data_IF_792308916550
#
_entry.id   IF_792308916550
#
_cell.length_a   1.000
_cell.length_b   1.000
_cell.length_c   1.000
_cell.angle_alpha   90.00
_cell.angle_beta   90.00
_cell.angle_gamma   90.00
#
_symmetry.space_group_name_H-M   'P 1'
#
loop_
_entity.id
_entity.type
_entity.pdbx_description
1 polymer ?
#
# COMPACT_ATOMS: atom_id res chain seq x y z
N UNK A 1 -10.88 7.59 13.12
CA UNK A 1 -10.51 6.27 13.67
C UNK A 1 -9.56 5.49 12.91
N UNK A 2 -8.99 4.82 13.98
CA UNK A 2 -7.99 3.78 13.61
C UNK A 2 -8.48 2.47 14.04
N UNK A 3 -8.27 1.60 12.63
CA UNK A 3 -8.49 -0.10 12.66
C UNK A 3 -7.45 -0.52 12.26
N UNK A 4 -7.13 -2.10 12.60
CA UNK A 4 -6.20 -2.41 12.61
C UNK A 4 -6.84 -3.71 12.00
N UNK A 5 -6.28 -4.16 10.95
CA UNK A 5 -6.30 -5.58 9.88
C UNK A 5 -5.42 -6.31 9.81
N UNK A 6 -5.74 -8.04 9.34
CA UNK A 6 -4.80 -8.67 9.13
C UNK A 6 -4.96 -8.97 7.48
N UNK A 7 -3.81 -8.76 6.96
CA UNK A 7 -4.02 -8.41 5.72
C UNK A 7 -2.62 -9.65 4.51
N UNK A 8 -3.63 -9.76 3.14
CA UNK A 8 -1.92 -10.17 2.49
C UNK A 8 -1.02 -9.26 2.08
N UNK A 9 -0.20 -8.84 1.76
CA UNK A 9 0.84 -8.00 1.15
C UNK A 9 1.99 -8.25 0.06
N UNK A 10 1.39 -7.65 -0.85
CA UNK A 10 2.58 -8.34 -2.03
C UNK A 10 2.86 -7.19 -2.72
N UNK A 11 3.66 -6.98 -3.74
CA UNK A 11 4.26 -5.67 -4.51
C UNK A 11 3.79 -5.69 -5.81
N UNK A 12 3.47 -4.51 -6.29
CA UNK A 12 3.36 -4.55 -7.78
C UNK A 12 4.29 -3.24 -8.09
N UNK A 13 4.44 -3.40 -10.11
CA UNK A 13 5.57 -1.96 -10.29
C UNK A 13 4.01 -1.64 -11.83
N UNK A 14 4.85 -0.49 -12.22
CA UNK A 14 4.14 0.24 -13.15
C UNK A 14 3.89 -0.82 -14.54
N UNK A 15 4.71 -2.01 -14.58
CA UNK A 15 5.27 -2.35 -15.99
C UNK A 15 3.68 -2.88 -16.77
N UNK A 16 3.36 -2.41 -17.98
CA UNK A 16 1.91 -2.54 -18.95
C UNK A 16 1.40 -3.96 -18.60
N UNK A 17 2.13 -5.25 -18.00
CA UNK A 17 1.58 -6.42 -18.30
C UNK A 17 0.97 -6.71 -16.68
N UNK A 18 1.62 -5.57 -15.99
CA UNK A 18 0.31 -5.72 -14.56
C UNK A 18 -0.29 -5.04 -13.69
N UNK A 19 -0.73 -3.32 -14.56
CA UNK A 19 -1.30 -2.85 -14.65
C UNK A 19 -2.68 -2.46 -15.91
N UNK A 20 -2.94 -1.40 -15.88
CA UNK A 20 -3.96 -0.80 -16.94
C UNK A 20 -3.13 -0.26 -18.16
N UNK A 21 -3.65 0.32 -19.13
CA UNK A 21 -3.12 0.84 -20.26
C UNK A 21 -2.46 2.44 -19.48
N UNK A 22 -2.34 2.94 -18.51
CA UNK A 22 -1.85 3.73 -17.95
C UNK A 22 -1.22 3.26 -16.71
N UNK A 23 -0.21 2.74 -17.17
CA UNK A 23 0.58 1.93 -15.69
C UNK A 23 1.22 3.02 -14.67
N UNK A 24 1.62 4.43 -15.01
CA UNK A 24 1.98 5.29 -14.22
C UNK A 24 1.22 6.24 -13.54
N UNK A 25 -0.59 6.22 -13.87
CA UNK A 25 -0.98 6.44 -13.30
C UNK A 25 -2.29 5.77 -11.97
N UNK A 26 -2.77 6.10 -11.11
CA UNK A 26 -3.21 5.62 -9.87
C UNK A 26 -4.79 6.07 -10.56
N UNK A 27 -5.34 4.74 -9.66
CA UNK A 27 -6.91 5.21 -9.59
C UNK A 27 -7.03 5.94 -8.91
N UNK A 28 -6.30 7.22 -8.15
CA UNK A 28 -6.85 8.28 -7.36
C UNK A 28 -6.25 9.36 -8.51
N UNK A 29 -5.71 9.07 -9.54
CA UNK A 29 -5.30 10.02 -10.71
C UNK A 29 -4.17 10.95 -10.20
N UNK A 30 -3.12 9.69 -9.44
CA UNK A 30 -1.78 10.35 -9.15
C UNK A 30 -0.60 9.71 -9.72
N UNK A 31 1.02 10.09 -9.81
CA UNK A 31 1.69 9.41 -10.64
C UNK A 31 1.97 8.60 -9.24
N UNK A 32 2.53 6.92 -9.80
CA UNK A 32 2.65 5.86 -9.00
C UNK A 32 4.23 6.52 -8.54
N UNK A 33 4.32 6.31 -7.53
CA UNK A 33 5.83 6.53 -6.74
C UNK A 33 5.92 6.00 -5.04
N UNK A 34 7.30 5.87 -4.59
CA UNK A 34 7.31 5.08 -3.70
C UNK A 34 6.75 5.47 -2.36
N UNK A 35 6.16 4.47 -1.89
CA UNK A 35 5.19 5.26 -0.87
C UNK A 35 3.56 4.88 -0.98
N UNK A 36 3.42 4.67 -2.35
CA UNK A 36 2.39 4.58 -2.91
C UNK A 36 2.12 2.92 -2.17
N UNK A 37 0.95 2.98 -1.97
CA UNK A 37 -0.06 1.46 -1.52
C UNK A 37 -1.47 1.27 -2.59
N UNK A 38 -1.51 -0.02 -3.13
CA UNK A 38 -3.09 -0.12 -3.58
C UNK A 38 -3.73 -1.70 -2.48
N UNK A 39 -4.87 -0.96 -2.41
CA UNK A 39 -5.77 -1.90 -1.08
C UNK A 39 -6.61 -2.50 -2.43
N UNK A 40 -6.91 -3.59 -1.58
CA UNK A 40 -8.49 -4.16 -2.05
C UNK A 40 -9.23 -3.38 -1.94
N UNK A 41 -10.61 -3.68 -2.79
CA UNK A 41 -11.88 -2.76 -3.05
C UNK A 41 -12.55 -2.69 -1.99
N UNK A 42 -12.06 -4.00 -1.28
CA UNK A 42 -13.31 -4.38 0.15
C UNK A 42 -13.00 -3.51 1.39
N UNK A 43 -11.48 -2.42 0.97
CA UNK A 43 -10.94 -1.94 1.99
C UNK A 43 -10.96 -0.44 1.78
N UNK A 44 -11.86 -0.09 0.48
CA UNK A 44 -11.66 1.30 -0.21
C UNK A 44 -13.14 2.17 -0.26
N UNK A 45 -13.48 2.81 0.71
CA UNK A 45 -14.75 3.50 0.80
C UNK A 45 -15.25 3.87 -0.68
N UNK A 46 -14.70 4.57 -1.91
CA UNK A 46 -15.16 5.06 -3.05
C UNK A 46 -15.51 3.52 -3.73
N UNK A 47 -15.44 2.23 -3.39
CA UNK A 47 -16.13 0.83 -4.20
C UNK A 47 -16.71 -0.06 -3.15
N UNK A 48 -16.45 0.42 -1.88
CA UNK A 48 -17.39 -0.23 -0.54
C UNK A 48 -18.11 0.72 0.39
N UNK A 49 -19.15 0.62 0.45
CA UNK A 49 -20.01 1.48 1.33
C UNK A 49 -19.47 1.05 2.26
N UNK A 50 -18.48 1.64 3.67
CA UNK A 50 -18.59 1.44 4.81
C UNK A 50 -17.12 1.08 5.31
N UNK A 51 -16.67 0.94 3.99
CA UNK A 51 -15.25 0.64 3.85
C UNK A 51 -14.13 1.97 4.93
N UNK A 52 -12.88 1.09 5.51
CA UNK A 52 -12.20 1.88 6.25
C UNK A 52 -11.36 3.05 5.93
N UNK A 53 -11.08 2.69 4.79
CA UNK A 53 -10.30 3.83 4.04
C UNK A 53 -10.50 4.42 2.80
N UNK A 54 -9.72 5.16 2.57
CA UNK A 54 -9.76 5.72 1.18
C UNK A 54 -8.56 6.50 0.33
N UNK A 55 -8.90 6.79 -0.52
CA UNK A 55 -7.83 7.57 -1.11
C UNK A 55 -7.02 8.89 -0.27
N UNK A 56 -5.85 8.64 -0.09
CA UNK A 56 -5.36 9.92 0.52
C UNK A 56 -4.94 9.42 1.78
N UNK A 57 -5.78 8.56 2.49
CA UNK A 57 -5.42 8.01 3.74
C UNK A 57 -3.43 7.38 3.63
N UNK A 58 -2.94 7.81 5.16
CA UNK A 58 -1.74 6.92 5.55
C UNK A 58 -2.31 5.91 6.34
N UNK A 59 -1.50 4.76 6.08
CA UNK A 59 -1.87 3.81 6.80
C UNK A 59 -0.52 3.17 6.79
N UNK A 60 -0.70 2.47 7.81
CA UNK A 60 1.03 1.71 8.37
C UNK A 60 0.77 0.40 8.57
N UNK A 61 1.79 -0.17 7.69
CA UNK A 61 2.09 -1.86 7.15
C UNK A 61 2.77 -2.54 8.86
N UNK A 62 2.39 -3.32 9.71
CA UNK A 62 3.53 -3.07 10.76
C UNK A 62 4.81 -3.86 10.39
N UNK A 63 5.94 -3.66 10.62
CA UNK A 63 7.18 -4.30 10.01
C UNK A 63 7.40 -3.81 8.87
N UNK A 64 6.88 -2.96 8.60
CA UNK A 64 7.38 -2.78 6.69
C UNK A 64 7.40 -1.44 6.54
N UNK A 65 6.08 -0.51 7.26
CA UNK A 65 6.30 1.00 7.11
C UNK A 65 5.10 1.38 6.73
N UNK A 66 4.86 3.25 6.34
CA UNK A 66 3.94 3.73 6.08
C UNK A 66 3.96 4.44 4.72
N UNK A 67 2.15 4.20 4.01
CA UNK A 67 2.19 4.46 2.84
C UNK A 67 1.14 5.40 2.80
N UNK A 68 0.45 5.77 1.95
CA UNK A 68 -0.43 6.26 1.40
C UNK A 68 -1.31 5.99 0.81
N UNK A 69 -2.73 6.03 0.79
CA UNK A 69 -3.34 4.44 -0.43
C UNK A 69 -3.78 5.78 -1.42
N UNK A 70 -2.95 5.39 -2.78
CA UNK A 70 -3.37 5.88 -3.80
C UNK A 70 -3.75 5.09 -5.09
N UNK A 71 -3.80 3.75 -5.11
CA UNK A 71 -4.24 2.92 -6.02
C UNK A 71 -5.31 1.96 -5.48
N UNK A 72 -5.62 1.05 -6.37
CA UNK A 72 -6.72 0.01 -6.12
C UNK A 72 -6.54 -1.33 -7.15
N UNK A 73 -7.23 -2.10 -6.04
CA UNK A 73 -6.39 -3.69 -6.97
C UNK A 73 -8.14 -3.88 -7.73
N UNK A 74 -7.77 -5.10 -8.53
CA UNK A 74 -8.56 -5.53 -9.16
C UNK A 74 -9.65 -6.27 -8.45
N UNK A 75 -10.78 -6.40 -8.51
CA UNK A 75 -12.17 -6.53 -7.86
C UNK A 75 -12.21 -7.95 -7.06
N UNK A 76 -11.40 -8.68 -7.83
CA UNK A 76 -11.29 -10.26 -7.08
C UNK A 76 -10.59 -10.49 -5.80
N UNK A 77 -9.89 -9.40 -5.56
CA UNK A 77 -8.97 -9.45 -4.26
C UNK A 77 -9.40 -9.08 -3.04
N UNK A 78 -9.31 -9.77 -1.80
CA UNK A 78 -10.09 -9.18 -0.53
C UNK A 78 -9.38 -8.75 0.48
N UNK A 79 -8.95 -8.15 1.33
CA UNK A 79 -8.39 -7.97 2.34
C UNK A 79 -6.46 -8.29 1.86
N UNK A 80 -6.21 -7.30 1.24
CA UNK A 80 -5.06 -7.64 0.46
C UNK A 80 -4.75 -6.01 0.35
N UNK A 81 -3.29 -5.91 0.40
CA UNK A 81 -2.15 -4.16 -0.05
C UNK A 81 -1.17 -4.70 -0.65
N UNK A 82 -0.90 -4.01 -1.86
CA UNK A 82 -0.13 -3.88 -2.78
C UNK A 82 0.44 -2.80 -3.30
N UNK A 83 2.01 -2.99 -2.35
CA UNK A 83 3.25 -2.48 -2.31
C UNK A 83 3.49 -1.69 -3.59
N UNK A 84 3.55 -0.49 -3.93
CA UNK A 84 4.02 0.10 -5.20
C UNK A 84 5.90 -0.25 -5.35
N UNK A 85 6.24 -0.77 -6.14
CA UNK A 85 8.25 -0.84 -6.36
C UNK A 85 8.28 -0.35 -7.62
N UNK A 86 9.71 0.35 -7.58
CA UNK A 86 10.12 0.94 -8.61
C UNK A 86 10.32 -0.16 -9.84
N UNK A 87 10.79 -1.42 -9.13
CA UNK A 87 11.33 -2.28 -10.48
C UNK A 87 10.22 -3.88 -9.74
N UNK A 88 10.41 -4.66 -10.83
CA UNK A 88 9.93 -5.78 -10.79
C UNK A 88 11.06 -6.85 -10.05
N UNK A 89 12.27 -6.74 -10.16
CA UNK A 89 12.82 -7.58 -8.65
C UNK A 89 12.82 -7.73 -7.59
N UNK A 90 12.91 -5.55 -7.38
CA UNK A 90 12.44 -5.38 -5.83
C UNK A 90 10.79 -5.98 -5.69
N UNK A 91 10.26 -6.10 -6.54
CA UNK A 91 8.66 -6.61 -5.87
C UNK A 91 8.77 -7.76 -5.64
N UNK A 92 9.42 -8.63 -6.33
CA UNK A 92 9.25 -10.03 -6.37
C UNK A 92 10.26 -10.81 -5.16
N UNK A 93 11.75 -9.82 -4.74
CA UNK A 93 12.26 -9.88 -3.54
C UNK A 93 11.51 -9.31 -2.21
N UNK A 94 10.24 -8.81 -2.43
CA UNK A 94 9.30 -8.35 -1.44
C UNK A 94 8.89 -9.70 -0.93
N UNK A 95 8.08 -10.31 -2.44
CA UNK A 95 7.36 -11.49 -2.16
C UNK A 95 6.37 -11.38 -1.96
N UNK A 96 5.33 -12.06 -0.49
CA UNK A 96 3.82 -12.43 -0.37
C UNK A 96 4.51 -12.48 1.13
N UNK A 97 3.34 -12.12 1.86
CA UNK A 97 3.33 -11.64 3.58
C UNK A 97 2.44 -11.12 3.89
N UNK A 98 1.94 -11.72 5.26
CA UNK A 98 0.97 -11.15 5.70
C UNK A 98 1.36 -10.09 6.76
N UNK A 99 0.70 -8.91 7.00
CA UNK A 99 1.01 -7.76 7.94
C UNK A 99 -0.27 -7.90 8.45
N UNK A 100 -0.10 -6.44 9.77
CA UNK A 100 -1.35 -5.90 10.23
C UNK A 100 -1.59 -4.37 9.98
N UNK A 101 -2.68 -4.49 9.09
CA UNK A 101 -2.37 -2.74 8.71
C UNK A 101 -3.62 -2.27 9.47
N UNK A 102 -3.00 -0.62 9.54
CA UNK A 102 -3.64 0.18 10.64
C UNK A 102 -3.68 1.51 9.94
N UNK A 103 -4.52 1.84 10.57
CA UNK A 103 -4.89 3.57 9.96
C UNK A 103 -6.53 3.50 10.04
N UNK A 104 -7.09 4.67 9.16
CA UNK A 104 -5.93 5.89 8.73
C UNK A 104 -5.49 6.75 9.68
N UNK A 105 -4.09 7.09 8.95
CA UNK A 105 -3.84 8.70 9.77
C UNK A 105 -3.98 9.54 8.86
N UNK A 106 -3.52 10.88 9.48
CA UNK A 106 -3.53 12.01 8.86
C UNK A 106 -2.07 11.86 8.73
N UNK A 107 -1.89 13.20 7.99
CA UNK A 107 0.03 13.53 7.53
C UNK A 107 0.69 13.88 8.97
N UNK A 108 -0.11 14.73 10.27
CA UNK A 108 1.47 14.04 10.95
C UNK A 108 1.12 12.94 11.93
N UNK A 109 -0.16 12.26 11.94
CA UNK A 109 -0.19 11.04 12.35
C UNK A 109 1.09 10.10 11.62
N UNK A 110 1.14 10.06 10.75
CA UNK A 110 1.89 9.10 9.76
C UNK A 110 3.55 9.71 10.57
N UNK A 111 3.66 10.07 10.41
CA UNK A 111 5.33 10.68 11.69
C UNK A 111 4.95 9.75 12.85
N UNK A 112 4.10 9.82 13.28
CA UNK A 112 3.77 9.24 15.27
C UNK A 112 3.99 7.49 14.55
N UNK A 113 3.63 7.56 13.45
CA UNK A 113 3.50 5.55 12.85
C UNK A 113 4.68 5.03 12.92
N UNK A 114 5.47 5.96 12.06
CA UNK A 114 6.82 5.69 11.81
C UNK A 114 7.72 5.63 13.10
N UNK A 115 7.34 6.11 14.19
CA UNK A 115 8.31 6.06 15.33
C UNK A 115 8.05 4.90 15.93
N UNK A 116 6.76 3.90 15.46
CA UNK A 116 6.77 3.23 16.14
C UNK A 116 7.98 1.51 15.86
N UNK A 117 8.96 2.61 15.16
CA UNK A 117 10.05 1.05 14.72
C UNK A 117 10.13 0.40 13.78
N UNK A 118 9.27 0.69 12.48
CA UNK A 118 9.04 0.73 11.29
C UNK A 118 9.71 0.57 10.52
N UNK A 119 10.46 -0.39 9.35
CA UNK A 119 11.61 -0.34 8.51
C UNK A 119 11.05 0.44 7.64
N UNK A 120 11.69 0.80 7.07
CA UNK A 120 10.95 1.34 5.87
C UNK A 120 11.25 0.83 4.70
N UNK A 121 10.16 0.44 4.10
CA UNK A 121 10.33 -0.83 2.81
C UNK A 121 11.07 0.06 1.71
N UNK A 122 11.05 1.03 1.06
CA UNK A 122 10.73 2.09 0.10
C UNK A 122 12.11 2.60 0.36
N UNK A 123 13.40 2.13 1.39
CA UNK A 123 13.94 3.06 1.52
C UNK A 123 15.29 2.53 0.76
N UNK A 124 14.98 1.45 0.13
CA UNK A 124 15.90 0.63 -1.45
C UNK A 124 17.03 0.01 -0.66
N UNK A 125 16.50 -0.34 0.58
CA UNK A 125 17.51 -1.17 1.31
C UNK A 125 16.98 -1.65 1.92
N UNK A 126 16.07 -2.15 1.27
CA UNK A 126 15.64 -2.30 0.82
C UNK A 126 15.33 -2.49 1.32
N UNK A 127 15.47 -2.74 1.23
CA UNK A 127 14.49 -2.65 1.28
C UNK A 127 14.23 -3.25 1.37
N UNK A 128 14.25 -3.69 2.01
CA UNK A 128 14.04 -3.54 2.02
C UNK A 128 14.27 -3.77 2.61
N UNK A 129 13.73 -4.33 2.90
CA UNK A 129 13.62 -4.56 2.96
C UNK A 129 14.02 -5.11 2.84
N UNK A 130 13.38 -5.23 3.22
CA UNK A 130 13.18 -5.11 3.38
C UNK A 130 13.15 -5.86 3.74
#
# INVERSE_FOLDING_TARGET
>A
REIALSVTVSGYTSRPCETDSTPFVTAANTTTRRGVIALSRDLVRRYTPGAPFNFGDVVHLNGIGDFVVEDVMAGRWERHADIWFESLDEARLFGRRRAVLTGPYGPGDAYQASQRGVAQVASGRGGAAP
#
